data_IF_817485652540
#
_entry.id   IF_817485652540
#
_cell.length_a   1.000
_cell.length_b   1.000
_cell.length_c   1.000
_cell.angle_alpha   90.00
_cell.angle_beta   90.00
_cell.angle_gamma   90.00
#
_symmetry.space_group_name_H-M   'P 1'
#
loop_
_entity.id
_entity.type
_entity.pdbx_description
1 polymer ?
#
# COMPACT_ATOMS: atom_id res chain seq x y z
N UNK A 1 -30.83 60.81 -24.64
CA UNK A 1 -31.49 60.16 -25.64
C UNK A 1 -30.94 58.50 -25.46
N UNK A 2 -31.37 57.38 -24.93
CA UNK A 2 -30.94 56.18 -25.08
C UNK A 2 -31.05 54.86 -25.92
N UNK A 3 -31.72 54.37 -25.86
CA UNK A 3 -31.91 52.59 -26.58
C UNK A 3 -30.32 52.24 -27.17
N UNK A 4 -29.77 51.35 -26.57
CA UNK A 4 -29.86 49.73 -26.85
C UNK A 4 -29.67 49.30 -27.77
N UNK A 5 -29.02 48.16 -28.34
CA UNK A 5 -29.16 46.75 -27.59
C UNK A 5 -28.27 46.00 -28.34
N UNK A 6 -27.00 45.16 -27.59
CA UNK A 6 -26.75 44.01 -27.31
C UNK A 6 -26.17 42.99 -28.77
N UNK A 7 -25.64 41.72 -28.40
CA UNK A 7 -25.31 40.57 -28.67
C UNK A 7 -23.81 40.20 -28.93
N UNK A 8 -23.67 39.01 -28.49
CA UNK A 8 -22.47 38.40 -27.93
C UNK A 8 -21.75 37.98 -28.77
N UNK A 9 -20.80 37.05 -28.49
CA UNK A 9 -20.01 35.82 -28.83
C UNK A 9 -19.31 35.02 -29.62
N UNK A 10 -18.59 34.20 -29.96
CA UNK A 10 -17.39 33.39 -30.23
C UNK A 10 -16.10 34.15 -31.09
N UNK A 11 -15.32 33.77 -30.88
CA UNK A 11 -14.76 32.52 -30.58
C UNK A 11 -12.77 32.38 -30.27
N UNK A 12 -12.70 31.44 -29.26
CA UNK A 12 -11.73 31.10 -28.89
C UNK A 12 -10.44 30.43 -29.83
N UNK A 13 -9.14 31.18 -30.17
CA UNK A 13 -8.48 30.76 -30.42
C UNK A 13 -6.79 30.32 -29.03
N UNK A 14 -6.68 29.20 -29.21
CA UNK A 14 -5.57 28.86 -28.73
C UNK A 14 -4.58 28.96 -28.69
N UNK A 15 -3.68 29.79 -28.21
CA UNK A 15 -2.38 29.61 -27.82
C UNK A 15 -1.40 29.03 -26.82
N UNK A 16 -0.97 27.48 -27.36
CA UNK A 16 -0.33 26.88 -26.67
C UNK A 16 0.75 27.24 -25.76
N UNK A 17 1.11 27.63 -25.18
CA UNK A 17 2.22 27.58 -24.40
C UNK A 17 2.79 26.82 -23.84
N UNK A 18 3.42 26.47 -24.78
CA UNK A 18 4.89 25.27 -24.23
C UNK A 18 5.12 24.86 -22.45
N UNK A 19 4.83 23.85 -22.39
CA UNK A 19 5.58 23.16 -20.93
C UNK A 19 7.04 22.93 -21.09
N UNK A 20 7.89 24.74 -21.21
CA UNK A 20 9.24 24.21 -20.88
C UNK A 20 9.82 23.09 -19.24
N UNK A 21 9.13 22.36 -19.13
CA UNK A 21 9.72 21.04 -17.83
C UNK A 21 11.26 21.08 -18.10
N UNK A 22 11.84 21.74 -17.54
CA UNK A 22 13.10 21.70 -17.32
C UNK A 22 13.58 20.41 -17.32
N UNK A 23 14.43 19.40 -18.24
CA UNK A 23 14.48 17.77 -18.50
C UNK A 23 15.87 18.41 -17.88
N UNK A 24 15.49 18.07 -15.96
CA UNK A 24 16.44 17.29 -15.54
C UNK A 24 16.81 16.09 -15.67
N UNK A 25 17.50 15.57 -16.54
CA UNK A 25 18.22 14.42 -16.88
C UNK A 25 18.97 13.79 -15.51
N UNK A 26 18.19 14.01 -14.30
CA UNK A 26 19.32 12.61 -13.44
C UNK A 26 18.77 11.28 -14.58
N UNK A 27 19.24 10.88 -15.38
CA UNK A 27 19.65 9.85 -16.27
C UNK A 27 18.94 8.64 -14.99
N UNK A 28 17.97 8.06 -15.60
CA UNK A 28 17.11 7.09 -14.77
C UNK A 28 18.21 5.96 -14.31
N UNK A 29 18.58 6.07 -13.04
CA UNK A 29 19.56 4.68 -12.62
C UNK A 29 18.30 3.60 -12.26
N UNK A 30 18.26 2.72 -13.44
CA UNK A 30 17.07 1.94 -13.45
C UNK A 30 17.48 0.76 -12.10
N UNK A 31 16.68 0.89 -11.23
CA UNK A 31 16.25 0.36 -9.86
C UNK A 31 16.19 -1.22 -10.45
N UNK A 32 17.94 -1.89 -10.39
CA UNK A 32 17.87 -2.98 -10.35
C UNK A 32 17.27 -4.14 -8.90
N UNK A 33 15.82 -4.45 -9.42
CA UNK A 33 15.40 -5.53 -8.17
C UNK A 33 16.51 -6.58 -8.22
N UNK A 34 17.62 -5.90 -6.92
CA UNK A 34 18.44 -7.39 -6.11
C UNK A 34 17.26 -7.94 -5.92
N UNK A 35 17.99 -9.96 -6.48
CA UNK A 35 17.05 -10.50 -5.36
C UNK A 35 17.06 -10.00 -3.85
N UNK A 36 16.10 -10.70 -2.88
CA UNK A 36 16.03 -10.33 -1.64
C UNK A 36 17.21 -10.94 -0.83
N UNK A 37 17.96 -10.45 0.28
CA UNK A 37 18.71 -11.14 1.21
C UNK A 37 17.96 -12.47 1.72
N UNK A 38 18.54 -13.73 1.99
CA UNK A 38 18.56 -14.85 2.39
C UNK A 38 18.25 -14.32 3.96
N UNK A 39 16.97 -14.90 3.92
CA UNK A 39 15.74 -14.63 5.09
C UNK A 39 15.38 -15.98 5.44
N UNK A 40 15.88 -17.09 6.23
CA UNK A 40 15.91 -17.83 6.84
C UNK A 40 15.00 -18.26 7.91
N UNK A 41 14.88 -17.28 8.58
CA UNK A 41 13.83 -16.90 9.72
C UNK A 41 12.74 -15.99 9.10
N UNK A 42 12.16 -16.10 8.16
CA UNK A 42 11.12 -15.33 7.20
C UNK A 42 11.26 -13.90 7.50
N UNK A 43 10.13 -12.99 7.15
CA UNK A 43 8.76 -13.60 7.23
C UNK A 43 8.68 -14.97 5.54
N UNK A 44 7.72 -15.06 5.66
CA UNK A 44 7.78 -16.16 4.28
C UNK A 44 6.26 -15.81 3.53
N UNK A 45 6.47 -16.56 2.46
CA UNK A 45 5.05 -16.93 1.51
C UNK A 45 4.65 -18.23 1.95
N UNK A 46 3.26 -17.89 1.23
CA UNK A 46 2.58 -19.35 1.37
C UNK A 46 3.22 -20.13 0.55
N UNK A 47 4.21 -20.08 -0.46
CA UNK A 47 4.58 -21.04 -1.23
C UNK A 47 5.90 -21.34 -0.41
N UNK A 48 6.41 -21.19 0.42
CA UNK A 48 7.92 -21.29 0.61
C UNK A 48 7.39 -22.14 2.11
N UNK A 49 6.15 -22.50 2.32
CA UNK A 49 5.78 -23.44 3.76
C UNK A 49 4.84 -23.98 3.25
N UNK A 50 5.46 -25.58 3.58
CA UNK A 50 4.78 -26.74 3.12
C UNK A 50 3.61 -27.18 3.77
N UNK A 51 3.54 -26.51 5.17
CA UNK A 51 2.19 -26.98 6.00
C UNK A 51 1.80 -25.52 6.72
N UNK A 52 1.15 -24.44 6.44
CA UNK A 52 1.36 -22.99 6.72
C UNK A 52 0.33 -22.91 8.09
N UNK A 53 -0.84 -24.21 8.59
CA UNK A 53 -1.72 -24.07 9.19
C UNK A 53 -0.73 -24.83 10.73
N UNK A 54 0.38 -25.46 10.61
CA UNK A 54 0.90 -26.05 11.21
C UNK A 54 1.59 -25.81 12.08
N UNK A 55 1.20 -25.25 13.40
CA UNK A 55 2.31 -24.33 14.39
C UNK A 55 1.76 -23.25 14.73
N UNK A 56 1.02 -22.71 13.49
CA UNK A 56 0.75 -21.12 13.50
C UNK A 56 -1.29 -21.04 13.67
N UNK A 57 -1.55 -19.43 13.86
CA UNK A 57 -2.22 -18.92 14.19
C UNK A 57 -2.68 -18.35 12.66
N UNK A 58 -4.07 -18.97 12.08
CA UNK A 58 -4.23 -18.17 11.10
C UNK A 58 -5.39 -16.89 10.99
N UNK A 59 -4.48 -15.26 11.01
CA UNK A 59 -5.61 -14.43 10.91
C UNK A 59 -6.08 -14.15 9.81
N UNK A 60 -6.49 -14.65 8.93
CA UNK A 60 -7.03 -14.71 7.60
C UNK A 60 -6.23 -13.96 6.57
N UNK A 61 -5.30 -12.73 7.07
CA UNK A 61 -4.15 -12.94 5.65
C UNK A 61 -2.64 -12.24 6.37
N UNK A 62 -2.36 -13.45 7.42
CA UNK A 62 -1.13 -13.75 7.66
C UNK A 62 -1.63 -14.80 8.72
N UNK A 63 -0.48 -15.61 8.58
CA UNK A 63 -0.03 -17.10 9.77
C UNK A 63 1.23 -16.33 10.80
N UNK A 64 1.08 -16.27 11.77
CA UNK A 64 1.70 -16.22 13.31
C UNK A 64 1.86 -17.14 13.86
N UNK A 65 3.52 -17.88 14.24
CA UNK A 65 3.80 -19.00 14.82
C UNK A 65 3.45 -18.84 16.38
N UNK A 66 2.36 -19.77 17.23
CA UNK A 66 2.20 -19.97 18.54
C UNK A 66 3.64 -20.38 18.84
N UNK A 67 4.32 -19.43 20.07
CA UNK A 67 5.13 -19.48 20.63
C UNK A 67 4.51 -19.93 22.46
N UNK A 68 5.12 -20.45 23.43
CA UNK A 68 4.78 -21.15 24.49
C UNK A 68 5.06 -19.58 25.05
N UNK A 69 3.86 -18.87 26.56
CA UNK A 69 3.89 -18.23 26.63
C UNK A 69 3.90 -16.84 26.31
N UNK A 70 3.18 -17.01 24.74
CA UNK A 70 2.56 -16.20 23.68
C UNK A 70 1.40 -15.73 24.12
N UNK A 71 0.68 -14.59 24.65
CA UNK A 71 -0.66 -14.14 24.29
C UNK A 71 -0.90 -13.40 23.23
N UNK A 72 -1.86 -13.99 22.36
CA UNK A 72 -2.47 -13.03 21.27
C UNK A 72 -4.35 -12.59 21.55
N UNK A 73 -4.11 -11.20 20.87
CA UNK A 73 -5.52 -10.78 21.34
C UNK A 73 -5.99 -10.27 20.14
N UNK A 74 -6.81 -10.58 19.33
CA UNK A 74 -7.51 -10.58 17.77
C UNK A 74 -8.88 -9.29 18.35
N UNK A 75 -8.49 -8.16 16.85
CA UNK A 75 -9.81 -7.09 16.92
C UNK A 75 -10.02 -7.79 15.64
N UNK A 76 -11.59 -8.22 15.92
CA UNK A 76 -12.62 -8.55 14.55
C UNK A 76 -13.76 -7.07 13.66
N UNK A 77 -13.68 -7.03 12.82
CA UNK A 77 -14.93 -6.07 12.43
C UNK A 77 -15.44 -7.13 11.66
N UNK A 78 -16.79 -7.23 11.88
CA UNK A 78 -17.59 -7.86 11.07
C UNK A 78 -17.01 -9.80 11.56
N UNK A 79 -16.92 -10.28 10.24
CA UNK A 79 -16.70 -11.73 9.46
C UNK A 79 -15.35 -11.37 9.76
N UNK A 80 -14.78 -10.23 9.72
CA UNK A 80 -12.58 -10.36 8.80
C UNK A 80 -11.89 -9.78 10.49
N UNK A 81 -10.80 -10.60 10.67
CA UNK A 81 -10.05 -9.90 11.75
C UNK A 81 -8.71 -8.93 11.12
N UNK A 82 -9.25 -7.71 11.92
CA UNK A 82 -8.19 -6.20 11.20
C UNK A 82 -7.33 -5.91 12.17
N UNK A 83 -7.02 -6.57 12.96
CA UNK A 83 -5.66 -6.49 13.30
C UNK A 83 -5.48 -7.77 14.89
N UNK A 84 -4.11 -7.89 15.21
CA UNK A 84 -4.03 -8.69 16.59
C UNK A 84 -2.59 -8.39 17.18
N UNK A 85 -2.82 -8.05 18.27
CA UNK A 85 -2.21 -8.21 19.27
C UNK A 85 -1.35 -9.39 19.88
N UNK A 86 0.62 -9.26 19.60
CA UNK A 86 0.95 -10.34 20.52
C UNK A 86 1.63 -9.59 21.62
N UNK A 87 1.60 -10.53 22.83
CA UNK A 87 2.27 -10.31 23.85
C UNK A 87 3.06 -11.33 24.34
N UNK A 88 4.41 -11.34 24.60
CA UNK A 88 5.55 -12.22 24.74
C UNK A 88 5.83 -11.76 25.95
N UNK A 89 6.49 -12.02 27.17
CA UNK A 89 7.30 -11.85 28.13
C UNK A 89 6.67 -10.06 28.21
N UNK A 90 7.68 -8.98 28.34
CA UNK A 90 7.75 -7.62 28.53
C UNK A 90 7.42 -7.15 26.94
N UNK A 91 7.26 -7.75 26.06
CA UNK A 91 7.52 -7.43 24.84
C UNK A 91 5.80 -7.19 24.14
N UNK A 92 5.68 -6.50 23.67
CA UNK A 92 4.02 -6.35 22.91
C UNK A 92 4.73 -5.83 21.29
N UNK A 93 4.18 -6.22 20.12
CA UNK A 93 3.80 -6.19 18.95
C UNK A 93 2.40 -6.14 17.85
N UNK A 94 1.78 -5.51 17.52
CA UNK A 94 0.43 -5.22 17.17
C UNK A 94 0.67 -5.56 15.28
N UNK A 95 0.21 -6.53 14.89
CA UNK A 95 -0.11 -6.52 13.20
C UNK A 95 -0.94 -6.22 12.90
N UNK A 96 -1.02 -5.80 11.71
CA UNK A 96 -2.39 -4.87 10.94
C UNK A 96 -1.95 -5.92 9.58
N UNK A 97 -2.85 -6.50 8.60
CA UNK A 97 -2.60 -6.69 7.26
C UNK A 97 -3.61 -5.72 6.32
N UNK A 98 -3.13 -5.42 5.24
CA UNK A 98 -3.48 -4.39 4.54
C UNK A 98 -3.27 -4.85 3.50
N UNK A 99 -3.93 -4.71 2.43
CA UNK A 99 -3.69 -5.57 1.41
C UNK A 99 -4.58 -4.11 0.02
N UNK A 100 -3.49 -3.67 -0.69
CA UNK A 100 -3.98 -2.86 -1.84
C UNK A 100 -5.37 -3.33 -2.36
N UNK A 101 -6.09 -2.38 -2.73
CA UNK A 101 -7.37 -2.48 -3.39
C UNK A 101 -6.98 -3.30 -4.78
N UNK A 102 -7.38 -4.55 -5.34
CA UNK A 102 -7.40 -4.46 -7.14
C UNK A 102 -7.02 -3.52 -7.87
N UNK A 103 -8.23 -2.63 -7.78
CA UNK A 103 -8.62 -1.75 -8.90
C UNK A 103 -8.58 0.04 -8.49
N UNK A 104 -7.91 0.27 -7.42
CA UNK A 104 -7.45 1.48 -7.17
C UNK A 104 -5.76 1.52 -6.71
N UNK A 105 -5.61 2.06 -7.74
CA UNK A 105 -4.31 2.56 -7.63
C UNK A 105 -3.82 3.97 -6.46
N UNK A 106 -4.11 3.13 -5.94
CA UNK A 106 -3.42 4.18 -4.66
C UNK A 106 -2.04 4.28 -4.11
N UNK A 107 -1.45 3.47 -4.85
CA UNK A 107 0.24 3.34 -4.32
C UNK A 107 0.79 4.04 -5.77
N UNK A 108 0.18 5.15 -6.29
CA UNK A 108 0.81 6.35 -7.42
C UNK A 108 1.23 7.57 -6.57
N UNK A 109 -0.22 7.95 -4.93
CA UNK A 109 0.11 9.38 -4.90
C UNK A 109 1.34 8.76 -3.51
N UNK A 110 0.91 7.71 -2.82
CA UNK A 110 1.82 7.30 -1.75
C UNK A 110 3.81 7.19 -2.22
N UNK A 111 3.65 6.85 -3.05
CA UNK A 111 5.68 6.87 -3.34
C UNK A 111 6.09 8.01 -4.08
N UNK A 112 5.46 9.57 -3.97
CA UNK A 112 5.67 10.44 -4.36
C UNK A 112 6.22 11.26 -3.07
N UNK A 113 5.42 10.97 -2.08
CA UNK A 113 6.22 11.42 -0.47
C UNK A 113 6.85 10.81 0.17
#
# INVERSE_FOLDING_TARGET
SGSAEDEADEVREAEQVADEGTDGTAAGARRTNLPPAPRPDGPWDLSEVSQPGEGRVDLGGIFVPGVEGMELRVEVAGDAIVAATVVLRDSAVQLQAFAAPKRQGIWGEVREE
#
